data_IF_911146299448
#
_entry.id   IF_911146299448
#
_cell.length_a   1.000
_cell.length_b   1.000
_cell.length_c   1.000
_cell.angle_alpha   90.00
_cell.angle_beta   90.00
_cell.angle_gamma   90.00
#
_symmetry.space_group_name_H-M   'P 1'
#
loop_
_entity.id
_entity.type
_entity.pdbx_description
1 polymer ?
#
# COMPACT_ATOMS: atom_id res chain seq x y z
N UNK A 1 -23.72 -22.86 -13.47
CA UNK A 1 -22.90 -23.01 -12.02
C UNK A 1 -20.97 -22.65 -12.30
N UNK A 2 -21.02 -21.46 -11.97
CA UNK A 2 -19.30 -20.77 -12.41
C UNK A 2 -18.58 -21.37 -11.22
N UNK A 3 -17.63 -22.38 -11.48
CA UNK A 3 -17.03 -23.00 -10.29
C UNK A 3 -16.53 -21.42 -9.46
N UNK A 4 -16.62 -21.83 -7.82
CA UNK A 4 -16.39 -20.86 -7.35
C UNK A 4 -14.80 -21.05 -6.77
N UNK A 5 -13.88 -20.71 -8.09
CA UNK A 5 -12.27 -20.18 -7.83
C UNK A 5 -12.16 -19.52 -6.55
N UNK A 6 -12.70 -19.90 -4.64
CA UNK A 6 -12.67 -19.46 -3.87
C UNK A 6 -10.96 -18.55 -3.42
N UNK A 7 -10.79 -17.19 -4.33
CA UNK A 7 -9.44 -16.94 -3.84
C UNK A 7 -10.03 -16.69 -2.50
N UNK A 8 -8.61 -16.68 -1.57
CA UNK A 8 -9.15 -16.38 -0.38
C UNK A 8 -9.00 -14.63 0.24
N UNK A 9 -9.38 -14.52 1.06
CA UNK A 9 -9.05 -12.91 1.38
C UNK A 9 -8.29 -12.95 2.22
N UNK A 10 -7.52 -11.75 2.87
CA UNK A 10 -6.28 -11.56 3.46
C UNK A 10 -6.48 -11.89 4.82
N UNK A 11 -7.73 -11.52 5.34
CA UNK A 11 -8.47 -11.91 6.82
C UNK A 11 -8.04 -13.54 7.11
N UNK A 12 -8.33 -14.17 5.77
CA UNK A 12 -8.67 -15.79 5.91
C UNK A 12 -7.24 -15.81 5.99
N UNK A 13 -6.32 -15.27 4.97
CA UNK A 13 -4.52 -15.56 4.87
C UNK A 13 -4.09 -15.40 6.17
N UNK A 14 -4.08 -14.29 6.98
CA UNK A 14 -3.69 -14.12 8.33
C UNK A 14 -4.59 -14.98 9.20
N UNK A 15 -5.56 -15.38 9.25
CA UNK A 15 -6.30 -16.31 10.24
C UNK A 15 -6.11 -17.58 10.59
N UNK A 16 -5.37 -17.88 9.30
CA UNK A 16 -4.77 -19.68 8.84
C UNK A 16 -3.70 -19.64 9.72
N UNK A 17 -2.90 -18.30 9.39
CA UNK A 17 -1.29 -18.50 9.58
C UNK A 17 -0.82 -18.31 11.73
N UNK A 18 -1.94 -17.77 11.66
CA UNK A 18 -2.16 -17.73 13.70
C UNK A 18 -2.24 -19.31 14.11
N UNK A 19 -3.79 -19.71 13.68
CA UNK A 19 -4.00 -21.58 13.72
C UNK A 19 -3.05 -22.23 13.69
N UNK A 20 -2.13 -21.94 12.68
CA UNK A 20 -0.90 -23.11 12.22
C UNK A 20 0.10 -23.14 13.47
N UNK A 21 0.69 -21.72 14.24
CA UNK A 21 1.44 -21.48 15.37
C UNK A 21 0.55 -22.25 16.49
N UNK A 22 -0.62 -21.83 17.19
CA UNK A 22 -1.34 -22.27 17.81
C UNK A 22 -0.91 -23.75 18.34
N UNK A 23 -1.22 -24.60 17.23
CA UNK A 23 -1.30 -26.27 16.98
C UNK A 23 0.15 -26.75 18.24
N UNK A 24 0.78 -25.97 18.40
CA UNK A 24 1.88 -26.33 19.52
C UNK A 24 1.38 -26.27 20.99
N UNK A 25 0.41 -25.22 21.27
CA UNK A 25 -0.37 -24.64 22.51
C UNK A 25 -1.34 -25.56 22.88
N UNK A 26 -2.14 -26.24 22.79
CA UNK A 26 -3.28 -26.81 23.24
C UNK A 26 -3.39 -27.28 24.52
N UNK A 27 -3.38 -26.44 25.15
CA UNK A 27 -4.25 -27.08 26.83
C UNK A 27 -4.16 -25.69 27.91
N UNK A 28 -5.33 -25.57 27.84
CA UNK A 28 -6.35 -25.29 28.93
C UNK A 28 -7.83 -24.95 28.58
N UNK A 29 -8.97 -25.76 29.11
CA UNK A 29 -10.34 -25.82 28.83
C UNK A 29 -11.17 -25.13 30.19
N UNK A 30 -11.76 -24.00 30.16
CA UNK A 30 -12.96 -23.98 30.99
C UNK A 30 -13.79 -22.78 30.31
N UNK A 31 -14.84 -23.24 30.47
CA UNK A 31 -16.13 -24.09 30.87
C UNK A 31 -16.85 -22.85 31.69
N UNK A 32 -17.98 -22.58 30.78
CA UNK A 32 -19.28 -21.87 31.60
C UNK A 32 -20.09 -21.60 30.30
N UNK A 33 -21.39 -22.25 29.77
CA UNK A 33 -22.77 -21.79 30.24
C UNK A 33 -23.94 -21.16 29.93
N UNK A 34 -24.50 -21.67 28.70
CA UNK A 34 -25.69 -21.25 28.02
C UNK A 34 -26.65 -20.27 29.17
N UNK A 35 -26.46 -19.08 28.69
CA UNK A 35 -28.13 -18.56 29.18
C UNK A 35 -28.46 -18.08 27.61
N UNK A 36 -29.71 -18.35 27.50
CA UNK A 36 -30.53 -18.22 26.48
C UNK A 36 -31.52 -16.88 26.77
N UNK A 37 -31.46 -15.72 26.74
CA UNK A 37 -32.01 -14.46 26.83
C UNK A 37 -32.13 -13.92 24.91
N UNK A 38 -33.66 -12.93 25.29
CA UNK A 38 -34.46 -12.85 24.43
C UNK A 38 -34.33 -12.07 23.76
N UNK A 39 -33.32 -11.25 22.93
CA UNK A 39 -32.87 -9.72 22.56
C UNK A 39 -32.55 -9.39 20.97
N UNK A 40 -33.23 -9.67 20.09
CA UNK A 40 -33.20 -9.51 18.48
C UNK A 40 -32.84 -7.60 18.58
N UNK A 41 -33.22 -6.84 19.12
CA UNK A 41 -32.65 -5.41 19.85
C UNK A 41 -31.48 -4.92 19.69
N UNK A 42 -30.55 -5.79 19.87
CA UNK A 42 -29.37 -5.13 20.75
C UNK A 42 -28.20 -5.90 19.80
N UNK A 43 -28.88 -6.97 18.84
CA UNK A 43 -27.05 -7.44 18.36
C UNK A 43 -26.86 -6.35 17.21
N UNK A 44 -27.61 -5.52 16.56
CA UNK A 44 -27.72 -4.14 15.64
C UNK A 44 -26.37 -3.52 16.08
N UNK A 45 -26.76 -3.00 17.33
CA UNK A 45 -26.34 -2.21 17.97
C UNK A 45 -24.58 -2.46 18.56
N UNK A 46 -24.76 -3.52 19.06
CA UNK A 46 -23.10 -4.62 19.37
C UNK A 46 -21.94 -4.51 17.62
N UNK A 47 -23.08 -4.57 17.18
CA UNK A 47 -22.24 -4.89 15.34
C UNK A 47 -21.53 -3.81 14.78
N UNK A 48 -22.66 -2.29 15.18
CA UNK A 48 -21.91 -1.56 14.90
C UNK A 48 -21.06 -0.80 15.90
N UNK A 49 -20.91 -0.90 17.14
CA UNK A 49 -19.41 -0.72 17.94
C UNK A 49 -18.37 -1.32 17.49
N UNK A 50 -18.70 -2.85 17.43
CA UNK A 50 -17.49 -3.29 17.07
C UNK A 50 -16.63 -2.66 15.76
N UNK A 51 -18.05 -2.63 14.60
CA UNK A 51 -17.43 -2.20 12.81
C UNK A 51 -16.30 -0.91 13.60
N UNK A 52 -17.02 -0.12 14.20
CA UNK A 52 -16.52 1.54 14.67
C UNK A 52 -15.34 1.42 15.60
N UNK A 53 -15.13 0.48 16.20
CA UNK A 53 -14.02 0.25 17.03
C UNK A 53 -12.47 -0.72 15.80
N UNK A 54 -12.95 -1.24 15.00
CA UNK A 54 -11.78 -1.85 14.23
C UNK A 54 -11.60 -0.86 12.97
N UNK A 55 -12.51 0.15 12.48
CA UNK A 55 -12.22 1.60 11.89
C UNK A 55 -11.40 2.30 12.72
N UNK A 56 -11.76 2.19 13.58
CA UNK A 56 -10.52 3.52 15.10
C UNK A 56 -9.03 2.73 14.75
N UNK A 57 -9.21 1.30 14.75
CA UNK A 57 -7.64 0.45 14.87
C UNK A 57 -7.32 0.75 13.42
N UNK A 58 -7.98 0.50 12.32
CA UNK A 58 -7.08 0.68 11.26
C UNK A 58 -6.82 2.17 11.17
N UNK A 59 -7.70 2.85 11.00
CA UNK A 59 -7.04 4.71 10.92
C UNK A 59 -5.74 4.61 11.53
N UNK A 60 -6.03 4.32 13.22
CA UNK A 60 -4.87 4.58 13.80
C UNK A 60 -3.49 3.97 13.40
N UNK A 61 -3.63 2.41 12.99
CA UNK A 61 -2.97 1.85 12.41
C UNK A 61 -2.15 2.21 11.02
N UNK A 62 -2.95 3.05 10.48
CA UNK A 62 -2.64 3.82 9.17
C UNK A 62 -1.45 4.77 9.42
N UNK A 63 -1.96 5.60 10.81
CA UNK A 63 -1.09 6.66 10.91
C UNK A 63 -0.08 6.63 11.37
N UNK A 64 -0.01 5.41 12.06
CA UNK A 64 1.34 4.89 12.79
C UNK A 64 2.50 4.32 11.83
N UNK A 65 1.72 3.73 10.61
CA UNK A 65 2.21 3.55 9.41
C UNK A 65 3.46 4.44 9.01
N UNK A 66 2.44 5.57 8.64
CA UNK A 66 3.31 6.60 7.67
C UNK A 66 4.02 7.57 8.52
N UNK A 67 3.78 7.31 10.15
CA UNK A 67 5.02 7.74 10.88
C UNK A 67 6.14 7.05 10.71
N UNK A 68 5.89 5.41 10.41
CA UNK A 68 7.29 5.10 10.40
C UNK A 68 8.01 4.83 8.91
N UNK A 69 7.29 5.34 7.83
CA UNK A 69 7.61 5.02 6.55
C UNK A 69 8.12 6.33 6.78
N UNK A 70 7.86 7.65 6.88
CA UNK A 70 8.99 8.85 7.37
C UNK A 70 10.39 9.00 8.09
N UNK A 71 9.89 8.12 9.01
CA UNK A 71 11.17 7.93 10.00
C UNK A 71 12.28 6.98 8.98
N UNK A 72 11.36 5.72 7.81
CA UNK A 72 12.93 5.27 7.03
C UNK A 72 13.16 6.46 6.04
N UNK A 73 12.41 7.51 5.74
CA UNK A 73 12.98 8.10 4.66
C UNK A 73 14.00 8.87 5.60
N UNK A 74 13.84 9.51 6.46
CA UNK A 74 14.66 10.86 7.48
C UNK A 74 15.69 9.76 8.04
N UNK A 75 15.83 8.84 8.17
CA UNK A 75 17.33 8.20 8.49
C UNK A 75 18.19 7.40 7.36
N UNK A 76 17.87 7.84 5.90
CA UNK A 76 18.29 7.74 4.73
C UNK A 76 18.82 9.42 4.10
N UNK A 77 18.18 10.20 4.64
CA UNK A 77 18.16 11.26 4.05
C UNK A 77 19.80 12.02 4.75
N UNK A 78 20.59 11.58 5.80
CA UNK A 78 21.63 11.70 6.41
C UNK A 78 22.22 11.13 5.72
N UNK A 79 22.92 10.59 4.93
CA UNK A 79 24.33 10.51 3.83
C UNK A 79 24.19 10.64 3.02
N UNK A 80 23.29 11.29 2.53
CA UNK A 80 23.17 12.11 0.85
C UNK A 80 23.86 13.44 1.21
N UNK A 81 24.83 14.21 2.41
CA UNK A 81 24.90 15.50 2.32
C UNK A 81 26.36 15.70 2.94
N UNK A 82 27.86 14.86 2.50
CA UNK A 82 28.89 15.01 2.61
C UNK A 82 29.77 14.87 1.83
N UNK A 83 29.38 16.03 0.64
CA UNK A 83 30.35 16.08 -0.47
C UNK A 83 30.16 17.18 -1.26
N UNK A 84 31.05 18.51 -0.94
CA UNK A 84 30.85 19.87 -1.88
C UNK A 84 29.98 20.69 -1.49
N UNK A 85 30.57 21.95 -0.36
CA UNK A 85 31.66 23.06 -0.98
C UNK A 85 32.07 23.82 0.21
N UNK A 86 32.92 23.76 0.45
CA UNK A 86 33.86 24.70 0.97
C UNK A 86 34.06 25.84 -0.13
N UNK A 87 34.90 27.13 -0.02
CA UNK A 87 34.84 27.81 -0.94
C UNK A 87 33.84 28.81 -1.51
N UNK A 88 33.67 29.81 -1.12
CA UNK A 88 34.45 31.10 -0.55
C UNK A 88 33.99 32.15 -1.31
N UNK A 89 33.68 33.47 -0.98
CA UNK A 89 33.17 34.24 -1.29
C UNK A 89 34.08 35.44 -2.84
N UNK A 90 33.34 35.38 -3.54
CA UNK A 90 33.44 36.98 -4.50
C UNK A 90 32.59 37.25 -5.40
N UNK A 91 32.10 38.58 -5.25
CA UNK A 91 30.83 38.90 -5.97
C UNK A 91 31.77 38.96 -7.85
N UNK A 92 31.24 39.07 -8.89
CA UNK A 92 31.37 40.48 -9.93
C UNK A 92 30.37 40.12 -11.12
N UNK A 93 29.59 40.96 -11.36
CA UNK A 93 28.38 41.08 -12.70
C UNK A 93 29.39 41.49 -13.78
N UNK A 94 29.65 41.14 -14.78
CA UNK A 94 30.33 42.22 -15.81
C UNK A 94 30.00 41.03 -17.22
N UNK A 95 29.14 41.66 -18.11
CA UNK A 95 28.68 41.32 -19.18
C UNK A 95 30.30 41.10 -20.57
N UNK A 96 30.23 40.03 -21.44
CA UNK A 96 30.00 40.17 -22.41
C UNK A 96 30.10 39.19 -23.51
N UNK A 97 30.07 39.49 -24.73
CA UNK A 97 29.58 38.50 -25.84
C UNK A 97 30.71 37.39 -26.82
N UNK A 98 30.25 36.36 -27.22
CA UNK A 98 30.46 36.01 -28.37
C UNK A 98 29.66 34.56 -28.19
N UNK A 99 29.52 33.85 -29.36
CA UNK A 99 30.04 33.59 -30.81
C UNK A 99 30.10 31.75 -31.02
N UNK A 100 30.39 31.20 -29.90
CA UNK A 100 30.72 29.64 -30.59
C UNK A 100 31.05 28.76 -29.25
N UNK A 101 30.13 28.01 -28.85
CA UNK A 101 29.83 26.61 -28.22
C UNK A 101 29.13 25.81 -28.46
N UNK A 102 29.61 24.45 -29.29
CA UNK A 102 29.05 23.42 -28.98
C UNK A 102 27.64 22.92 -27.90
N UNK A 103 26.73 22.54 -28.44
CA UNK A 103 25.67 21.80 -27.47
C UNK A 103 26.36 20.59 -27.04
N UNK A 104 27.06 20.91 -25.72
CA UNK A 104 27.23 19.77 -24.91
C UNK A 104 25.76 19.47 -23.99
N UNK A 105 25.75 17.72 -24.37
CA UNK A 105 24.79 17.27 -23.84
C UNK A 105 24.83 17.21 -21.87
N UNK A 106 24.22 18.46 -21.84
CA UNK A 106 23.35 18.21 -19.85
C UNK A 106 22.76 17.27 -20.25
N UNK A 107 23.51 16.28 -19.84
CA UNK A 107 22.67 15.09 -18.81
C UNK A 107 22.20 15.56 -17.92
N UNK A 108 21.18 15.87 -17.51
CA UNK A 108 20.41 16.52 -16.67
C UNK A 108 20.31 14.82 -15.56
N UNK A 109 21.03 14.69 -15.09
CA UNK A 109 21.05 14.07 -14.06
C UNK A 109 20.15 14.20 -12.65
N UNK A 110 18.86 14.07 -13.64
CA UNK A 110 17.87 14.18 -11.82
C UNK A 110 17.90 12.72 -11.27
N UNK A 111 18.70 12.61 -10.70
CA UNK A 111 18.96 11.22 -9.57
C UNK A 111 17.50 11.16 -9.54
N UNK A 112 17.11 9.56 -9.68
CA UNK A 112 15.16 9.33 -9.75
C UNK A 112 15.36 9.67 -8.46
N UNK A 113 14.79 9.48 -7.32
CA UNK A 113 14.62 9.60 -6.21
C UNK A 113 14.60 8.29 -5.55
N UNK A 114 15.55 7.65 -4.85
CA UNK A 114 15.84 5.84 -5.01
C UNK A 114 14.52 5.61 -4.35
N UNK A 115 13.63 4.68 -4.79
CA UNK A 115 12.82 4.29 -4.45
C UNK A 115 13.12 3.38 -3.20
N UNK A 116 11.90 4.00 -2.10
CA UNK A 116 12.09 3.18 -0.78
C UNK A 116 11.41 1.47 -0.23
N UNK A 117 10.46 1.88 -1.29
CA UNK A 117 9.90 0.64 -1.13
C UNK A 117 8.29 0.78 -2.37
N UNK A 118 7.58 -0.49 -1.51
CA UNK A 118 6.08 -0.54 -2.25
C UNK A 118 5.35 -0.66 -1.44
N UNK A 119 3.73 -0.49 -1.93
CA UNK A 119 2.61 -0.46 -0.87
C UNK A 119 1.44 -1.42 -1.71
N UNK A 120 1.11 -2.23 -0.86
CA UNK A 120 -0.04 -2.11 -1.94
C UNK A 120 -1.35 -2.02 -1.09
N UNK A 121 -2.11 -1.53 -1.49
CA UNK A 121 -3.71 -1.23 -0.49
C UNK A 121 -4.81 -1.46 -1.27
N UNK A 122 -6.16 -1.84 -0.85
CA UNK A 122 -7.37 -1.60 -1.22
C UNK A 122 -8.71 -1.94 -0.01
N UNK A 123 -9.81 -1.45 -0.46
CA UNK A 123 -10.16 -0.78 -1.96
C UNK A 123 -9.42 0.76 -2.52
N UNK A 124 -9.39 1.08 -1.31
CA UNK A 124 -8.98 2.85 -1.26
C UNK A 124 -7.11 2.95 -0.88
N UNK A 125 -6.65 4.32 -1.58
CA UNK A 125 -5.27 3.92 -1.23
C UNK A 125 -5.29 4.66 0.51
N UNK A 126 -4.06 4.14 0.74
CA UNK A 126 -3.69 4.35 2.47
C UNK A 126 -2.57 5.36 2.42
N UNK A 127 -1.69 5.37 1.30
CA UNK A 127 -0.46 6.88 1.80
C UNK A 127 -1.49 7.85 1.13
N UNK A 128 -1.26 9.38 2.32
CA UNK A 128 -1.31 10.52 1.79
C UNK A 128 -0.61 11.32 1.99
N UNK A 129 0.79 11.38 2.78
CA UNK A 129 1.61 12.06 3.24
C UNK A 129 2.54 12.25 2.11
N UNK A 130 2.48 14.03 1.91
CA UNK A 130 3.66 14.07 0.50
C UNK A 130 4.85 13.51 0.28
N UNK A 131 5.70 13.31 1.49
CA UNK A 131 6.87 13.37 1.28
C UNK A 131 6.92 11.59 1.36
N UNK A 132 6.14 10.85 1.30
CA UNK A 132 6.22 9.21 1.10
C UNK A 132 5.89 9.04 -0.49
N UNK A 133 4.55 9.78 -0.59
CA UNK A 133 4.39 9.78 -2.28
C UNK A 133 5.08 9.39 -3.62
N UNK A 134 6.32 10.28 -3.46
CA UNK A 134 7.39 10.25 -4.41
C UNK A 134 8.41 9.16 -3.90
N UNK A 135 8.46 8.64 -2.64
CA UNK A 135 9.73 7.28 -2.08
C UNK A 135 9.04 5.95 -2.34
N UNK A 136 7.43 6.02 -2.47
CA UNK A 136 7.55 4.56 -2.51
C UNK A 136 6.19 4.41 -4.35
N UNK A 137 6.52 3.20 -4.23
CA UNK A 137 5.80 2.82 -5.52
C UNK A 137 4.48 2.43 -4.61
N UNK A 138 3.31 2.61 -5.53
CA UNK A 138 1.92 2.22 -4.70
C UNK A 138 1.55 1.49 -6.01
N UNK A 139 0.51 0.37 -5.52
CA UNK A 139 -0.38 -0.48 -5.90
C UNK A 139 -1.91 -0.23 -5.40
N UNK A 140 -2.90 0.00 -6.20
CA UNK A 140 -4.24 0.31 -5.58
C UNK A 140 -4.73 -0.98 -6.29
N UNK A 141 -5.31 -1.94 -5.35
CA UNK A 141 -6.31 -2.48 -5.78
C UNK A 141 -7.79 -2.43 -5.54
N UNK A 142 -8.54 -2.66 -6.46
CA UNK A 142 -9.76 -1.91 -6.43
C UNK A 142 -11.29 -2.22 -7.44
N UNK A 143 -12.06 -2.67 -6.78
CA UNK A 143 -13.40 -3.03 -7.35
C UNK A 143 -13.88 -2.42 -8.57
N UNK A 144 -13.58 -1.63 -8.71
CA UNK A 144 -13.99 -0.51 -9.94
C UNK A 144 -13.72 -1.26 -11.21
N UNK A 145 -15.33 -1.57 -11.26
CA UNK A 145 -15.42 -2.46 -12.22
C UNK A 145 -14.48 -1.95 -14.18
N UNK A 146 -14.81 -3.23 -14.74
CA UNK A 146 -14.86 -2.73 -16.33
C UNK A 146 -15.51 -1.74 -16.45
N UNK A 147 -14.95 -0.57 -15.73
CA UNK A 147 -15.53 0.46 -16.62
C UNK A 147 -15.22 0.94 -17.76
N UNK A 148 -16.23 0.34 -18.77
CA UNK A 148 -16.19 0.97 -20.71
C UNK A 148 -16.41 2.75 -20.32
N UNK A 149 -16.24 3.06 -19.33
CA UNK A 149 -15.64 4.60 -19.28
C UNK A 149 -14.44 4.88 -18.95
N UNK A 150 -13.41 4.44 -18.34
CA UNK A 150 -12.40 4.70 -18.05
C UNK A 150 -11.40 4.92 -19.72
N UNK A 151 -12.04 4.85 -20.85
CA UNK A 151 -12.27 5.42 -21.89
C UNK A 151 -12.23 6.52 -22.17
N UNK A 152 -13.22 7.79 -21.36
CA UNK A 152 -13.22 8.82 -21.35
C UNK A 152 -12.16 9.29 -20.36
N UNK A 153 -10.94 10.23 -20.46
CA UNK A 153 -10.43 10.87 -19.83
C UNK A 153 -11.93 11.75 -19.25
N UNK A 154 -11.93 12.46 -17.77
CA UNK A 154 -12.53 13.40 -17.85
C UNK A 154 -11.53 14.38 -17.40
N UNK A 155 -11.35 15.03 -18.77
CA UNK A 155 -10.24 16.03 -19.06
C UNK A 155 -11.19 17.65 -18.49
N UNK A 156 -10.48 18.19 -16.93
CA UNK A 156 -10.57 19.19 -16.85
C UNK A 156 -9.83 19.96 -17.66
N UNK A 157 -10.65 21.35 -18.13
CA UNK A 157 -9.74 22.24 -18.59
C UNK A 157 -8.53 22.55 -18.11
N UNK A 158 -7.54 22.25 -19.02
CA UNK A 158 -6.37 22.58 -18.61
C UNK A 158 -5.70 24.01 -18.17
N UNK A 159 -6.03 24.03 -16.93
CA UNK A 159 -5.41 25.13 -15.98
C UNK A 159 -3.77 25.90 -16.30
N UNK A 160 -3.91 26.58 -17.29
CA UNK A 160 -2.48 27.66 -17.52
C UNK A 160 -1.23 26.80 -17.38
N UNK A 161 -0.54 26.36 -18.33
CA UNK A 161 0.85 25.92 -18.61
C UNK A 161 1.70 26.30 -17.55
N UNK A 162 1.88 25.29 -16.61
CA UNK A 162 3.53 25.32 -15.80
C UNK A 162 4.16 24.09 -16.98
N UNK A 163 4.71 23.82 -16.94
CA UNK A 163 5.63 22.30 -17.41
C UNK A 163 5.53 21.66 -16.11
N UNK A 164 4.72 20.66 -16.26
CA UNK A 164 4.59 19.61 -15.58
C UNK A 164 5.34 18.29 -15.73
N UNK A 165 6.72 18.99 -15.67
CA UNK A 165 7.53 17.17 -15.25
C UNK A 165 6.94 16.14 -15.25
N UNK A 166 7.01 15.21 -16.27
CA UNK A 166 6.02 13.77 -15.98
C UNK A 166 6.71 13.67 -14.70
N UNK A 167 6.15 13.70 -13.73
CA UNK A 167 6.54 12.77 -12.49
C UNK A 167 5.92 11.28 -12.66
N UNK A 168 6.72 10.46 -12.89
CA UNK A 168 6.55 9.16 -13.25
C UNK A 168 5.07 8.64 -12.30
N UNK A 169 4.16 7.89 -12.87
CA UNK A 169 3.24 7.33 -12.38
C UNK A 169 3.86 6.32 -11.28
N UNK A 170 3.78 6.87 -9.97
CA UNK A 170 4.32 5.94 -8.75
C UNK A 170 3.23 5.00 -8.02
N UNK A 171 1.86 4.80 -8.93
CA UNK A 171 0.88 4.45 -8.60
C UNK A 171 0.48 2.98 -9.73
N UNK A 172 0.73 2.33 -9.01
CA UNK A 172 -0.49 1.05 -10.05
C UNK A 172 -1.34 1.02 -10.06
N UNK A 173 -2.39 0.62 -11.05
CA UNK A 173 -3.47 0.53 -11.03
C UNK A 173 -4.31 -1.03 -10.99
N UNK A 174 -4.68 -1.98 -9.71
CA UNK A 174 -4.50 -3.21 -9.81
C UNK A 174 -6.13 -3.50 -10.37
N UNK A 175 -6.71 -3.75 -11.02
CA UNK A 175 -8.60 -3.97 -11.22
C UNK A 175 -8.52 -5.32 -10.47
N UNK A 176 -9.41 -5.35 -9.61
CA UNK A 176 -9.63 -6.86 -8.61
C UNK A 176 -11.02 -7.57 -10.06
N UNK A 177 -10.76 -9.27 -9.64
CA UNK A 177 -12.10 -9.61 -10.67
C UNK A 177 -13.41 -9.24 -10.08
N UNK A 178 -14.49 -9.55 -10.44
CA UNK A 178 -16.36 -9.75 -10.36
C UNK A 178 -16.60 -10.85 -8.95
N UNK A 179 -17.03 -10.19 -7.82
CA UNK A 179 -17.00 -10.98 -6.60
C UNK A 179 -15.66 -11.38 -6.05
N UNK A 180 -14.26 -10.50 -6.18
CA UNK A 180 -13.24 -10.58 -5.43
C UNK A 180 -13.40 -10.54 -4.05
N UNK A 181 -13.16 -11.46 -3.07
CA UNK A 181 -13.36 -10.77 -1.40
C UNK A 181 -12.54 -9.40 -1.30
N UNK A 182 -11.48 -9.67 -1.64
CA UNK A 182 -10.39 -8.31 -1.59
C UNK A 182 -11.78 -6.91 -1.86
N UNK A 183 -12.67 -6.64 -2.29
CA UNK A 183 -13.46 -5.50 -2.75
C UNK A 183 -14.15 -4.93 -1.35
N UNK A 184 -14.48 -6.33 -0.34
CA UNK A 184 -14.97 -5.66 0.74
C UNK A 184 -14.17 -5.56 2.19
N UNK A 185 -13.08 -5.87 1.69
CA UNK A 185 -11.95 -5.89 2.51
C UNK A 185 -10.86 -4.36 2.35
N UNK A 186 -10.54 -3.80 3.60
CA UNK A 186 -9.76 -2.90 3.96
C UNK A 186 -7.80 -3.79 4.14
N UNK A 187 -7.07 -3.36 3.30
CA UNK A 187 -6.01 -4.21 3.14
C UNK A 187 -4.95 -3.13 2.85
N UNK A 188 -3.90 -3.10 3.71
CA UNK A 188 -2.14 -2.92 3.27
C UNK A 188 -0.94 -3.76 3.46
N UNK A 189 -0.53 -3.67 2.25
CA UNK A 189 0.86 -4.94 2.68
C UNK A 189 2.34 -3.39 1.70
N UNK A 190 2.72 -3.94 2.66
CA UNK A 190 4.35 -2.93 3.05
C UNK A 190 5.17 -3.59 2.90
N UNK A 191 6.08 -3.49 1.59
CA UNK A 191 7.74 -3.79 1.75
C UNK A 191 8.46 -2.50 1.73
N UNK A 192 9.15 -2.33 2.54
CA UNK A 192 10.52 -1.41 2.59
C UNK A 192 11.35 -2.34 3.12
N UNK A 193 12.65 -1.35 2.92
CA UNK A 193 13.89 -2.07 2.97
C UNK A 193 14.50 -2.13 4.88
N UNK A 194 13.39 -1.74 5.25
CA UNK A 194 13.51 -1.40 6.60
C UNK A 194 12.53 -2.72 7.25
N UNK A 195 11.03 -2.72 7.17
CA UNK A 195 9.85 -3.65 7.06
C UNK A 195 9.62 -4.11 6.53
N UNK A 196 8.72 -5.46 6.77
CA UNK A 196 7.82 -5.27 5.80
C UNK A 196 6.38 -6.34 6.36
N UNK A 197 5.17 -5.44 6.13
CA UNK A 197 3.90 -5.05 7.38
C UNK A 197 2.54 -6.00 6.10
N UNK A 198 2.27 -6.93 6.61
CA UNK A 198 0.46 -6.73 6.13
C UNK A 198 -0.69 -6.30 7.45
N UNK A 199 -1.77 -5.64 6.70
CA UNK A 199 -2.39 -4.74 8.22
C UNK A 199 -3.80 -5.35 7.09
N UNK A 200 -5.21 -6.11 7.79
CA UNK A 200 -6.29 -6.41 7.36
C UNK A 200 -7.57 -5.78 7.98
N UNK A 201 -8.33 -4.98 8.04
CA UNK A 201 -9.56 -4.33 8.64
C UNK A 201 -10.61 -5.13 7.75
N UNK A 202 -11.66 -6.03 8.50
CA UNK A 202 -12.56 -7.14 7.33
C UNK A 202 -13.14 -8.07 8.47
N UNK A 203 -13.56 -9.14 8.17
CA UNK A 203 -13.84 -10.01 8.82
C UNK A 203 -13.24 -11.45 9.25
N UNK A 204 -13.25 -11.84 10.39
CA UNK A 204 -12.39 -13.04 10.60
C UNK A 204 -13.37 -14.38 10.20
N UNK A 205 -12.98 -15.00 10.79
CA UNK A 205 -13.13 -16.75 10.45
C UNK A 205 -14.95 -17.07 11.06
N UNK A 206 -15.16 -16.10 12.04
CA UNK A 206 -16.78 -16.26 12.90
C UNK A 206 -17.49 -15.13 11.85
N UNK A 207 -16.84 -14.57 11.50
CA UNK A 207 -17.65 -13.64 10.17
C UNK A 207 -17.72 -11.83 11.49
N UNK A 208 -17.53 -11.90 12.19
CA UNK A 208 -17.35 -10.50 13.18
C UNK A 208 -16.16 -9.59 12.63
N UNK A 209 -16.37 -8.49 11.99
CA UNK A 209 -15.40 -7.59 11.99
C UNK A 209 -14.24 -7.50 13.05
N UNK A 210 -13.11 -7.54 12.35
CA UNK A 210 -11.61 -7.70 12.89
C UNK A 210 -10.62 -6.58 12.06
N UNK A 211 -9.72 -6.22 13.11
CA UNK A 211 -8.61 -6.12 12.61
C UNK A 211 -7.42 -7.06 12.85
N UNK A 212 -6.37 -7.09 11.85
CA UNK A 212 -5.52 -7.99 11.79
C UNK A 212 -4.21 -7.33 11.38
N UNK A 213 -2.69 -7.90 11.97
CA UNK A 213 -2.04 -7.48 11.04
C UNK A 213 -0.73 -8.25 11.57
N UNK A 214 0.23 -7.90 10.95
CA UNK A 214 1.43 -9.40 11.04
C UNK A 214 2.44 -8.80 10.52
N UNK A 215 4.11 -8.57 11.49
CA UNK A 215 5.45 -8.56 10.80
C UNK A 215 6.11 -9.79 10.26
N UNK A 216 5.51 -10.78 10.09
CA UNK A 216 6.15 -12.32 10.11
C UNK A 216 6.09 -12.31 8.21
N UNK A 217 7.58 -12.25 8.07
CA UNK A 217 7.59 -12.81 6.63
C UNK A 217 7.00 -13.68 5.94
N UNK A 218 6.45 -15.10 6.47
CA UNK A 218 6.30 -15.86 5.68
C UNK A 218 4.82 -15.89 6.08
N UNK A 219 4.20 -14.75 6.94
CA UNK A 219 2.57 -14.79 6.79
C UNK A 219 2.37 -13.47 5.58
N UNK A 220 3.60 -12.77 5.27
CA UNK A 220 3.52 -11.65 4.50
C UNK A 220 4.23 -12.49 2.79
N UNK A 221 4.43 -12.86 2.68
CA UNK A 221 5.08 -14.07 1.57
C UNK A 221 3.35 -14.62 1.32
N UNK A 222 2.73 -15.70 2.23
CA UNK A 222 1.44 -16.39 1.91
C UNK A 222 0.75 -14.80 1.49
N UNK A 223 0.45 -13.68 2.06
CA UNK A 223 -0.63 -12.74 1.81
C UNK A 223 -0.44 -12.31 0.43
N UNK A 224 1.20 -11.89 -0.25
CA UNK A 224 1.41 -11.21 -1.46
C UNK A 224 0.94 -12.55 -2.68
N UNK A 225 1.37 -14.06 -1.66
CA UNK A 225 1.45 -15.17 -3.34
C UNK A 225 -0.25 -15.05 -2.98
N UNK A 226 -0.25 -14.59 -2.46
CA UNK A 226 -2.28 -14.72 -3.14
C UNK A 226 -2.95 -13.73 -3.59
N UNK A 227 -2.38 -12.35 -3.41
CA UNK A 227 -2.33 -11.12 -4.60
C UNK A 227 -1.83 -11.73 -6.19
N UNK A 228 -1.09 -12.66 -6.61
CA UNK A 228 -0.72 -13.11 -7.40
C UNK A 228 -1.54 -13.71 -8.47
N UNK A 229 -2.34 -14.12 -8.17
CA UNK A 229 -2.98 -14.70 -9.39
C UNK A 229 -4.03 -13.19 -10.06
N UNK A 230 -4.51 -12.79 -9.12
CA UNK A 230 -5.61 -11.34 -9.16
C UNK A 230 -4.21 -10.48 -10.16
N UNK A 231 -3.00 -10.70 -9.96
CA UNK A 231 -2.71 -9.03 -10.86
C UNK A 231 -1.85 -9.59 -12.02
N UNK A 232 -2.05 -11.18 -12.06
CA UNK A 232 -1.63 -11.54 -13.61
C UNK A 232 -2.88 -12.27 -14.30
N UNK A 233 -3.86 -11.97 -14.03
CA UNK A 233 -5.38 -12.18 -14.31
C UNK A 233 -6.07 -10.43 -14.99
N UNK A 234 -5.50 -9.37 -14.36
CA UNK A 234 -6.02 -8.66 -14.08
C UNK A 234 -5.29 -7.43 -14.97
N UNK A 235 -3.46 -7.11 -14.49
CA UNK A 235 -2.75 -6.80 -14.95
C UNK A 235 -1.24 -6.96 -14.71
N UNK A 236 -0.82 -8.13 -16.35
CA UNK A 236 -0.08 -9.32 -16.14
C UNK A 236 1.17 -8.25 -16.52
N UNK A 237 0.96 -7.03 -17.17
CA UNK A 237 2.28 -6.16 -17.85
C UNK A 237 2.93 -5.44 -16.26
N UNK A 238 2.37 -5.81 -15.43
CA UNK A 238 2.44 -5.09 -14.12
C UNK A 238 3.14 -5.21 -13.49
N UNK A 239 2.97 -6.72 -13.23
CA UNK A 239 3.49 -8.29 -12.45
C UNK A 239 4.87 -7.67 -12.36
N UNK A 240 6.02 -8.22 -13.14
CA UNK A 240 7.00 -8.27 -13.13
C UNK A 240 7.33 -6.65 -12.48
N UNK A 241 6.91 -6.09 -12.95
CA UNK A 241 7.98 -4.67 -12.49
C UNK A 241 7.44 -4.58 -10.75
N UNK A 242 6.12 -5.44 -10.38
CA UNK A 242 6.14 -5.30 -8.90
C UNK A 242 6.65 -6.22 -8.13
N UNK A 243 6.94 -7.56 -8.98
CA UNK A 243 7.48 -8.54 -8.28
C UNK A 243 9.46 -8.30 -7.49
N UNK A 244 9.71 -7.16 -8.74
CA UNK A 244 11.52 -6.81 -8.68
C UNK A 244 11.20 -6.09 -7.24
N UNK A 245 9.86 -5.41 -6.83
CA UNK A 245 10.09 -4.31 -5.89
C UNK A 245 9.82 -4.87 -4.35
N UNK A 246 9.27 -6.25 -4.56
CA UNK A 246 9.22 -7.19 -3.24
C UNK A 246 10.33 -8.14 -3.04
N UNK A 247 11.46 -8.37 -3.93
CA UNK A 247 12.52 -8.82 -4.01
C UNK A 247 13.91 -8.54 -3.36
N UNK A 248 13.72 -6.85 -3.30
CA UNK A 248 14.61 -6.10 -2.82
C UNK A 248 14.49 -5.92 -1.36
#
# INVERSE_FOLDING_TARGET
MVPKWSLLSLSEVLARSEQSEGASKAALQEGQATTQDNSQSNVNDDLETEHATVQRQWSSAIKTLEELLLQEISLRGDCASEVSKSVGLSSQWQGQTSANTTPSSETDNRELPSLQGLVLAGPVPVLSHPDLLPSFQRGIFSAEMFSTLSWMPLQLAPANHEQHQQIADNVYKLPLLPMDPLATEQFCLVFSKSFSLVMVAGFDLEGSPAFQFSFDPEVIDKAWRSLHPRILLTSPHQFNKLETLVRD
#
